data_IF_967867394253
#
_entry.id   IF_967867394253
#
_cell.length_a   1.000
_cell.length_b   1.000
_cell.length_c   1.000
_cell.angle_alpha   90.00
_cell.angle_beta   90.00
_cell.angle_gamma   90.00
#
_symmetry.space_group_name_H-M   'P 1'
#
loop_
_entity.id
_entity.type
_entity.pdbx_description
1 polymer ?
#
# COMPACT_ATOMS: atom_id res chain seq x y z
N UNK A 1 2.95 7.38 -14.04
CA UNK A 1 1.64 7.26 -14.22
C UNK A 1 1.53 5.81 -13.34
N UNK A 2 0.69 6.61 -12.16
CA UNK A 2 0.21 5.60 -10.89
C UNK A 2 -1.30 5.28 -11.25
N UNK A 3 -1.54 4.19 -11.64
CA UNK A 3 -2.74 3.00 -11.37
C UNK A 3 -3.62 3.07 -10.19
N UNK A 4 -4.42 2.96 -9.98
CA UNK A 4 -5.25 2.90 -8.88
C UNK A 4 -6.61 2.32 -8.73
N UNK A 5 -6.96 0.92 -7.36
CA UNK A 5 -8.18 1.08 -7.78
C UNK A 5 -8.88 1.88 -6.11
N UNK A 6 -7.76 2.24 -5.32
CA UNK A 6 -8.23 2.91 -4.52
C UNK A 6 -8.60 4.52 -4.27
N UNK A 7 -10.02 4.83 -3.93
CA UNK A 7 -10.27 6.02 -4.37
C UNK A 7 -9.51 7.09 -3.19
N UNK A 8 -9.22 6.44 -2.23
CA UNK A 8 -8.67 7.35 -1.49
C UNK A 8 -7.40 8.36 -1.87
N UNK A 9 -6.82 7.51 -2.32
CA UNK A 9 -5.31 7.87 -2.88
C UNK A 9 -5.77 8.47 -4.58
N UNK A 10 -6.41 8.21 -5.32
CA UNK A 10 -6.89 9.29 -6.03
C UNK A 10 -7.05 10.58 -6.18
N UNK A 11 -7.90 10.57 -4.74
CA UNK A 11 -7.96 12.43 -4.40
C UNK A 11 -6.82 12.68 -3.40
N UNK A 12 -5.96 12.00 -3.35
CA UNK A 12 -5.10 12.48 -2.69
C UNK A 12 -4.51 13.95 -2.89
N UNK A 13 -4.18 14.58 -3.89
CA UNK A 13 -4.01 15.53 -4.22
C UNK A 13 -4.86 16.93 -4.47
N UNK A 14 -6.08 16.34 -4.30
CA UNK A 14 -7.35 16.98 -4.59
C UNK A 14 -8.28 17.63 -3.23
N UNK A 15 -8.24 16.60 -2.03
CA UNK A 15 -9.02 16.68 -1.26
C UNK A 15 -8.50 17.73 -0.58
N UNK A 16 -9.66 18.72 0.63
CA UNK A 16 -8.91 19.56 1.22
C UNK A 16 -8.58 18.97 2.76
N UNK A 17 -9.33 18.03 3.14
CA UNK A 17 -8.70 17.71 4.59
C UNK A 17 -8.74 16.57 4.17
N UNK A 18 -6.89 16.05 4.49
CA UNK A 18 -6.59 15.08 4.78
C UNK A 18 -6.34 14.55 5.95
N UNK A 19 -6.47 13.11 6.24
CA UNK A 19 -6.02 12.85 7.76
C UNK A 19 -4.46 12.89 7.74
N UNK A 20 -3.81 12.47 8.96
CA UNK A 20 -2.24 12.82 9.49
C UNK A 20 -1.33 11.84 8.56
N UNK A 21 -2.09 10.68 8.34
CA UNK A 21 -1.47 9.64 7.69
C UNK A 21 -1.13 10.30 6.39
N UNK A 22 -2.48 10.22 5.40
CA UNK A 22 -2.68 11.39 4.32
C UNK A 22 -1.30 12.26 4.00
N UNK A 23 -1.12 13.27 5.04
CA UNK A 23 -0.83 14.13 4.50
C UNK A 23 1.22 13.80 4.82
N UNK A 24 1.77 12.95 5.58
CA UNK A 24 3.23 12.51 5.56
C UNK A 24 3.58 11.44 4.15
N UNK A 25 2.44 11.05 3.87
CA UNK A 25 2.66 10.55 2.47
C UNK A 25 2.63 11.07 1.24
N UNK A 26 1.85 12.64 1.29
CA UNK A 26 1.64 13.85 1.01
C UNK A 26 3.14 14.51 0.35
N UNK A 27 3.71 14.51 1.91
CA UNK A 27 5.44 15.17 2.03
C UNK A 27 5.89 14.26 1.23
N UNK A 28 6.11 12.61 1.33
CA UNK A 28 6.84 11.59 0.60
C UNK A 28 6.75 11.88 -0.82
N UNK A 29 5.73 11.47 -1.46
CA UNK A 29 4.77 12.27 -2.58
C UNK A 29 5.43 13.34 -3.80
N UNK A 30 5.61 14.58 -2.74
CA UNK A 30 5.47 15.46 -3.68
C UNK A 30 6.73 15.74 -4.41
N UNK A 31 8.43 14.54 -4.04
CA UNK A 31 9.25 14.73 -4.79
C UNK A 31 9.45 13.70 -6.05
N UNK A 32 7.89 13.29 -6.32
CA UNK A 32 8.05 12.37 -7.61
C UNK A 32 6.85 12.86 -8.50
N UNK A 33 7.24 13.22 -9.77
CA UNK A 33 6.73 14.10 -10.48
C UNK A 33 5.45 12.62 -10.78
N UNK A 34 4.54 13.07 -10.37
CA UNK A 34 3.63 11.52 -11.03
C UNK A 34 2.05 11.95 -10.89
N UNK A 35 1.76 11.26 -12.29
CA UNK A 35 0.17 11.60 -11.87
C UNK A 35 -0.29 9.98 -11.75
N UNK A 36 -1.75 10.14 -10.66
CA UNK A 36 -2.42 9.11 -10.47
C UNK A 36 -3.64 8.89 -11.41
N UNK A 37 -4.24 7.95 -11.19
CA UNK A 37 -5.49 7.47 -12.69
C UNK A 37 -6.12 6.68 -11.45
N UNK A 38 -7.39 6.41 -11.42
CA UNK A 38 -8.07 6.00 -11.29
C UNK A 38 -8.68 4.46 -12.33
N UNK A 39 -8.57 3.56 -12.25
CA UNK A 39 -8.99 2.22 -12.79
C UNK A 39 -9.78 1.54 -11.98
N UNK A 40 -11.45 1.41 -12.94
CA UNK A 40 -11.77 -0.04 -11.88
C UNK A 40 -11.23 -0.59 -11.84
N UNK A 41 -11.25 -1.28 -11.30
CA UNK A 41 -11.37 -3.29 -11.09
C UNK A 41 -10.65 -4.03 -11.84
N UNK A 42 -11.00 -3.82 -13.12
CA UNK A 42 -10.12 -4.99 -14.28
C UNK A 42 -8.87 -4.87 -14.69
N UNK A 43 -7.82 -3.84 -14.10
CA UNK A 43 -6.20 -4.14 -14.21
C UNK A 43 -5.56 -4.36 -12.82
N UNK A 44 -6.31 -4.26 -11.94
CA UNK A 44 -6.05 -4.54 -10.24
C UNK A 44 -5.92 -6.60 -9.80
N UNK A 45 -6.35 -7.07 -10.68
CA UNK A 45 -6.50 -8.32 -10.11
C UNK A 45 -4.90 -8.40 -10.28
N UNK A 46 -3.92 -8.29 -10.94
CA UNK A 46 -2.34 -8.51 -11.04
C UNK A 46 -1.91 -7.93 -9.58
N UNK A 47 -2.05 -6.48 -9.49
CA UNK A 47 -1.73 -5.96 -8.12
C UNK A 47 -2.59 -6.24 -6.95
N UNK A 48 -3.60 -7.02 -6.94
CA UNK A 48 -4.33 -7.69 -5.53
C UNK A 48 -3.93 -9.07 -5.31
N UNK A 49 -3.56 -9.58 -6.41
CA UNK A 49 -3.18 -11.36 -6.68
C UNK A 49 -1.54 -11.03 -6.11
N UNK A 50 -0.75 -10.64 -6.50
CA UNK A 50 0.59 -10.40 -5.76
C UNK A 50 0.13 -9.74 -4.74
N UNK A 51 -0.45 -8.81 -4.26
CA UNK A 51 -0.16 -7.94 -2.67
C UNK A 51 -0.61 -9.30 -1.76
N UNK A 52 -1.60 -10.14 -2.28
CA UNK A 52 -2.40 -11.23 -1.16
C UNK A 52 -1.28 -12.26 -1.05
N UNK A 53 -0.78 -12.75 -2.52
CA UNK A 53 0.55 -13.57 -2.41
C UNK A 53 1.92 -12.96 -1.42
N UNK A 54 1.91 -11.84 -1.68
CA UNK A 54 3.12 -11.17 -0.21
C UNK A 54 2.12 -11.13 0.98
N UNK A 55 1.28 -10.88 1.31
CA UNK A 55 0.97 -11.04 3.13
C UNK A 55 0.73 -12.06 3.14
N UNK A 56 0.92 -13.42 2.53
CA UNK A 56 0.75 -14.86 2.95
C UNK A 56 2.60 -15.39 3.21
N UNK A 57 2.88 -14.57 2.75
CA UNK A 57 4.52 -14.97 2.81
C UNK A 57 4.78 -14.30 3.67
N UNK A 58 4.42 -12.77 4.07
CA UNK A 58 5.17 -12.05 5.07
C UNK A 58 4.48 -12.57 6.48
N UNK A 59 3.02 -13.30 6.51
CA UNK A 59 2.24 -14.26 7.54
C UNK A 59 3.20 -15.29 8.01
N UNK A 60 4.00 -16.16 7.00
CA UNK A 60 5.31 -17.34 7.14
C UNK A 60 6.18 -16.62 7.91
N UNK A 61 7.34 -15.75 7.62
CA UNK A 61 8.32 -15.02 7.98
C UNK A 61 7.50 -14.15 9.36
N UNK A 62 6.81 -14.28 9.56
CA UNK A 62 6.54 -13.20 11.16
C UNK A 62 6.12 -14.67 12.43
N UNK A 63 5.68 -15.80 11.63
CA UNK A 63 5.05 -16.82 12.33
C UNK A 63 6.79 -17.37 12.69
N UNK A 64 7.60 -18.02 11.84
CA UNK A 64 9.00 -18.02 11.70
C UNK A 64 9.73 -17.29 13.34
N UNK A 65 9.37 -15.87 13.03
CA UNK A 65 10.55 -15.03 13.38
C UNK A 65 9.89 -15.36 15.22
N UNK A 66 8.45 -15.77 15.49
CA UNK A 66 7.84 -15.83 16.62
C UNK A 66 8.36 -17.35 17.26
N UNK A 67 8.12 -18.33 16.29
CA UNK A 67 8.88 -19.12 17.15
C UNK A 67 10.73 -19.51 17.40
N UNK A 68 11.06 -18.76 16.53
CA UNK A 68 12.72 -18.64 17.22
C UNK A 68 12.56 -17.69 17.98
N UNK A 69 12.21 -16.93 18.50
CA UNK A 69 11.90 -16.16 19.54
C UNK A 69 11.48 -16.23 20.39
N UNK A 70 10.54 -17.84 20.75
CA UNK A 70 10.42 -18.91 21.99
C UNK A 70 11.60 -19.37 22.43
N UNK A 71 12.69 -20.40 21.65
CA UNK A 71 13.94 -21.03 21.65
C UNK A 71 14.70 -19.46 21.80
N UNK A 72 14.97 -18.75 22.57
CA UNK A 72 15.76 -17.54 22.93
C UNK A 72 15.22 -17.09 24.55
N UNK A 73 14.10 -17.91 24.92
CA UNK A 73 13.90 -17.84 26.26
C UNK A 73 14.05 -19.35 26.99
#
# INVERSE_FOLDING_TARGET
IVFTYHKSLYYIFTQKELNLRQRRWLEFLKDYEMNVLYHPSKATVVADTLSRLSMGRVAHVEEERKELAKDVH
#
